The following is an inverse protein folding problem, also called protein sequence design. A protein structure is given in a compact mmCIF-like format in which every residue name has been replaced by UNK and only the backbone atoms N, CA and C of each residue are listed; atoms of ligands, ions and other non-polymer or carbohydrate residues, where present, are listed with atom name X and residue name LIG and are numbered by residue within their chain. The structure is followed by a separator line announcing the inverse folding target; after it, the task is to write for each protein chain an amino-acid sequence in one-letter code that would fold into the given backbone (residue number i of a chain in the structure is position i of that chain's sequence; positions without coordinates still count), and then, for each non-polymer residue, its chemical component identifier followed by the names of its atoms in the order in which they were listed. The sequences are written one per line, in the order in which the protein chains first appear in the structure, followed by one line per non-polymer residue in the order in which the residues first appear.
data_IF_664651309149
#
_entry.id   IF_664651309149
#
_cell.length_a   1.000
_cell.length_b   1.000
_cell.length_c   1.000
_cell.angle_alpha   90.00
_cell.angle_beta   90.00
_cell.angle_gamma   90.00
#
_symmetry.space_group_name_H-M   'P 1'
#
loop_
_entity.id
_entity.type
_entity.pdbx_description
1 polymer ?
2 polymer ?
3 water ?
#
# COMPACT_ATOMS: atom_id res chain seq x y z
N UNK A 31 30.65 13.81 10.40
CA UNK A 31 30.29 12.37 10.45
C UNK A 31 28.79 12.15 10.26
N UNK A 32 27.98 12.84 11.07
CA UNK A 32 26.52 12.72 11.00
C UNK A 32 26.10 11.26 11.09
N UNK A 33 26.54 10.58 12.13
CA UNK A 33 26.13 9.20 12.39
C UNK A 33 24.65 9.14 12.74
N UNK A 34 24.11 10.23 13.27
CA UNK A 34 22.68 10.34 13.55
C UNK A 34 21.87 10.29 12.25
N UNK A 35 22.24 11.13 11.30
CA UNK A 35 21.60 11.13 9.98
C UNK A 35 21.77 9.80 9.26
N UNK A 36 23.00 9.27 9.31
CA UNK A 36 23.30 7.98 8.67
C UNK A 36 22.48 6.84 9.27
N UNK A 37 22.38 6.82 10.60
CA UNK A 37 21.59 5.80 11.30
C UNK A 37 20.13 5.87 10.90
N UNK A 38 19.56 7.08 10.92
CA UNK A 38 18.15 7.27 10.62
C UNK A 38 17.82 6.97 9.16
N UNK A 39 18.75 7.24 8.24
CA UNK A 39 18.55 6.85 6.84
C UNK A 39 18.58 5.32 6.69
N UNK A 40 19.47 4.65 7.41
CA UNK A 40 19.47 3.19 7.45
C UNK A 40 18.15 2.64 8.02
N UNK A 41 17.66 3.24 9.10
CA UNK A 41 16.34 2.90 9.64
C UNK A 41 15.26 2.96 8.56
N UNK A 42 15.22 4.08 7.85
CA UNK A 42 14.23 4.30 6.80
C UNK A 42 14.38 3.30 5.66
N UNK A 43 15.63 3.02 5.28
CA UNK A 43 15.93 2.03 4.24
C UNK A 43 15.46 0.63 4.65
N UNK A 44 15.57 0.31 5.94
CA UNK A 44 15.09 -0.97 6.45
C UNK A 44 13.58 -1.11 6.28
N UNK A 45 12.82 -0.07 6.62
CA UNK A 45 11.36 -0.12 6.50
C UNK A 45 10.92 -0.10 5.03
N UNK A 46 11.57 0.70 4.20
CA UNK A 46 11.28 0.71 2.77
C UNK A 46 11.52 -0.65 2.14
N UNK A 47 12.66 -1.27 2.47
CA UNK A 47 12.96 -2.62 2.00
C UNK A 47 11.96 -3.66 2.52
N UNK A 48 11.56 -3.53 3.79
CA UNK A 48 10.57 -4.45 4.37
C UNK A 48 9.24 -4.36 3.62
N UNK A 49 8.81 -3.12 3.38
CA UNK A 49 7.55 -2.85 2.67
C UNK A 49 7.60 -3.37 1.23
N UNK A 50 8.75 -3.25 0.57
CA UNK A 50 8.92 -3.77 -0.78
C UNK A 50 8.83 -5.28 -0.83
N UNK A 51 9.55 -5.94 0.08
CA UNK A 51 9.49 -7.39 0.21
C UNK A 51 8.08 -7.86 0.57
N UNK A 52 7.43 -7.14 1.48
CA UNK A 52 6.07 -7.47 1.89
C UNK A 52 5.07 -7.27 0.75
N UNK A 53 5.26 -6.20 -0.03
CA UNK A 53 4.41 -5.92 -1.20
C UNK A 53 4.36 -7.12 -2.15
N UNK A 54 5.54 -7.62 -2.52
CA UNK A 54 5.64 -8.71 -3.48
C UNK A 54 5.10 -10.02 -2.90
N UNK A 55 5.43 -10.31 -1.65
CA UNK A 55 4.91 -11.50 -0.96
C UNK A 55 3.38 -11.46 -0.90
N UNK A 56 2.83 -10.31 -0.52
CA UNK A 56 1.39 -10.14 -0.38
C UNK A 56 0.69 -10.27 -1.73
N UNK A 57 1.22 -9.59 -2.75
CA UNK A 57 0.65 -9.68 -4.09
C UNK A 57 0.67 -11.12 -4.61
N UNK A 58 1.81 -11.79 -4.44
CA UNK A 58 1.94 -13.19 -4.86
C UNK A 58 0.93 -14.10 -4.18
N UNK A 59 0.62 -13.83 -2.91
CA UNK A 59 -0.37 -14.62 -2.17
C UNK A 59 -1.77 -14.30 -2.65
N UNK A 60 -2.10 -13.02 -2.75
CA UNK A 60 -3.39 -12.58 -3.26
C UNK A 60 -3.62 -13.10 -4.69
N UNK A 61 -2.56 -13.16 -5.48
CA UNK A 61 -2.65 -13.58 -6.87
C UNK A 61 -2.96 -15.07 -7.05
N UNK A 62 -2.59 -15.89 -6.07
CA UNK A 62 -2.83 -17.34 -6.13
C UNK A 62 -4.31 -17.67 -6.33
N UNK A 63 -5.17 -16.94 -5.63
CA UNK A 63 -6.62 -17.09 -5.76
C UNK A 63 -7.17 -16.21 -6.88
N UNK A 64 -6.76 -14.95 -6.88
CA UNK A 64 -7.36 -13.92 -7.74
C UNK A 64 -6.53 -13.63 -8.99
N UNK A 65 -6.24 -14.67 -9.77
CA UNK A 65 -5.41 -14.55 -10.99
C UNK A 65 -5.97 -13.61 -12.06
N UNK A 66 -7.29 -13.42 -12.05
CA UNK A 66 -8.00 -12.73 -13.14
C UNK A 66 -8.70 -11.44 -12.71
N UNK A 67 -8.35 -10.93 -11.53
CA UNK A 67 -9.01 -9.74 -10.97
C UNK A 67 -8.04 -8.58 -10.79
N UNK A 68 -8.58 -7.37 -10.71
CA UNK A 68 -7.79 -6.20 -10.33
C UNK A 68 -7.35 -6.35 -8.88
N UNK A 69 -6.10 -5.97 -8.60
CA UNK A 69 -5.59 -5.92 -7.24
C UNK A 69 -5.03 -4.52 -7.01
N UNK A 70 -5.39 -3.93 -5.88
CA UNK A 70 -4.82 -2.65 -5.48
C UNK A 70 -4.78 -2.53 -3.96
N UNK A 71 -3.60 -2.19 -3.43
CA UNK A 71 -3.44 -1.98 -1.99
C UNK A 71 -2.31 -1.00 -1.68
N UNK A 72 -2.35 -0.45 -0.45
CA UNK A 72 -1.26 0.34 0.10
C UNK A 72 -0.46 -0.52 1.08
N UNK A 73 0.71 -1.01 0.65
CA UNK A 73 1.54 -1.78 1.58
C UNK A 73 2.05 -0.92 2.76
N UNK A 74 2.21 0.38 2.54
CA UNK A 74 2.54 1.31 3.62
C UNK A 74 1.48 1.30 4.71
N UNK A 75 0.21 1.35 4.32
CA UNK A 75 -0.89 1.39 5.27
C UNK A 75 -1.02 0.06 6.03
N UNK A 76 -0.90 -1.04 5.31
CA UNK A 76 -1.02 -2.37 5.91
C UNK A 76 0.11 -2.60 6.91
N UNK A 77 1.34 -2.33 6.48
CA UNK A 77 2.51 -2.56 7.31
C UNK A 77 2.55 -1.63 8.52
N UNK A 78 2.15 -0.37 8.33
CA UNK A 78 2.10 0.59 9.44
C UNK A 78 1.15 0.13 10.55
N UNK A 79 -0.05 -0.30 10.17
CA UNK A 79 -1.05 -0.77 11.13
C UNK A 79 -0.56 -2.02 11.86
N UNK A 80 0.02 -2.96 11.11
CA UNK A 80 0.57 -4.18 11.69
C UNK A 80 1.87 -3.96 12.46
N UNK A 81 2.57 -2.87 12.17
CA UNK A 81 3.77 -2.50 12.93
C UNK A 81 3.37 -1.91 14.28
N UNK A 82 2.32 -1.11 14.29
CA UNK A 82 1.72 -0.60 15.52
C UNK A 82 1.20 -1.75 16.39
N UNK A 83 0.78 -2.84 15.75
CA UNK A 83 0.38 -4.07 16.42
C UNK A 83 1.61 -4.86 16.90
N UNK A 84 2.61 -4.95 16.02
CA UNK A 84 3.89 -5.61 16.33
C UNK A 84 4.56 -5.00 17.56
N UNK A 85 4.39 -3.68 17.74
CA UNK A 85 4.89 -2.97 18.91
C UNK A 85 4.40 -3.60 20.23
N UNK A 86 3.20 -4.16 20.22
CA UNK A 86 2.61 -4.81 21.40
C UNK A 86 2.93 -6.31 21.49
N UNK A 87 3.44 -6.89 20.40
CA UNK A 87 3.60 -8.34 20.28
C UNK A 87 4.82 -8.87 21.03
N UNK A 88 4.72 -10.11 21.49
CA UNK A 88 5.80 -10.79 22.19
C UNK A 88 5.92 -12.23 21.69
N UNK A 89 7.06 -12.85 21.95
CA UNK A 89 7.27 -14.27 21.65
C UNK A 89 7.06 -14.64 20.19
N UNK A 90 6.48 -15.82 19.98
CA UNK A 90 6.26 -16.35 18.62
C UNK A 90 5.24 -15.52 17.84
N UNK A 91 4.33 -14.85 18.54
CA UNK A 91 3.41 -13.91 17.91
C UNK A 91 4.18 -12.81 17.19
N UNK A 92 5.16 -12.23 17.87
CA UNK A 92 6.00 -11.18 17.31
C UNK A 92 6.91 -11.71 16.21
N UNK A 93 7.58 -12.82 16.50
CA UNK A 93 8.55 -13.41 15.57
C UNK A 93 7.94 -13.77 14.22
N UNK A 94 6.71 -14.28 14.24
CA UNK A 94 5.97 -14.59 13.00
C UNK A 94 5.67 -13.32 12.21
N UNK A 95 5.16 -12.29 12.91
CA UNK A 95 4.87 -11.00 12.28
C UNK A 95 6.13 -10.40 11.64
N UNK A 96 7.24 -10.43 12.38
CA UNK A 96 8.52 -9.90 11.88
C UNK A 96 8.98 -10.61 10.61
N UNK A 97 8.73 -11.92 10.53
CA UNK A 97 9.14 -12.71 9.38
C UNK A 97 8.28 -12.38 8.15
N UNK A 98 6.96 -12.36 8.34
CA UNK A 98 6.02 -12.09 7.25
C UNK A 98 6.15 -10.64 6.75
N UNK A 99 6.27 -9.70 7.68
CA UNK A 99 6.35 -8.27 7.34
C UNK A 99 7.78 -7.82 7.01
N UNK A 100 8.74 -8.73 7.17
CA UNK A 100 10.15 -8.48 6.87
C UNK A 100 10.77 -7.40 7.76
N UNK A 101 10.56 -7.53 9.08
CA UNK A 101 11.15 -6.62 10.06
C UNK A 101 12.44 -7.17 10.71
N UNK A 102 12.99 -8.24 10.13
CA UNK A 102 14.07 -8.99 10.79
C UNK A 102 15.40 -8.24 10.84
N UNK A 103 15.69 -7.47 9.80
CA UNK A 103 16.99 -6.79 9.68
C UNK A 103 17.07 -5.46 10.46
N UNK A 104 16.10 -5.20 11.33
CA UNK A 104 16.03 -3.92 12.04
C UNK A 104 16.10 -4.10 13.55
N UNK A 105 16.97 -3.33 14.19
CA UNK A 105 17.05 -3.30 15.66
C UNK A 105 15.87 -2.53 16.23
N UNK A 106 15.39 -1.53 15.48
CA UNK A 106 14.25 -0.72 15.91
C UNK A 106 13.40 -0.28 14.71
N UNK A 107 12.62 -1.22 14.18
CA UNK A 107 11.80 -0.99 12.99
C UNK A 107 10.88 0.24 13.16
N UNK A 108 10.44 0.47 14.40
CA UNK A 108 9.52 1.56 14.71
C UNK A 108 10.12 2.95 14.46
N UNK A 109 11.45 3.06 14.57
CA UNK A 109 12.14 4.31 14.25
C UNK A 109 12.05 4.64 12.77
N UNK A 110 12.28 3.65 11.92
CA UNK A 110 12.17 3.82 10.48
C UNK A 110 10.77 4.27 10.06
N UNK A 111 9.75 3.66 10.66
CA UNK A 111 8.36 4.05 10.41
C UNK A 111 8.12 5.49 10.83
N UNK A 112 8.65 5.86 12.00
CA UNK A 112 8.56 7.24 12.50
C UNK A 112 9.15 8.23 11.51
N UNK A 113 10.37 7.94 11.05
CA UNK A 113 11.09 8.87 10.18
C UNK A 113 10.47 8.94 8.78
N UNK A 114 9.96 7.82 8.28
CA UNK A 114 9.23 7.83 7.02
C UNK A 114 7.92 8.63 7.15
N UNK A 115 7.21 8.41 8.25
CA UNK A 115 5.97 9.15 8.53
C UNK A 115 6.23 10.65 8.56
N UNK A 116 7.29 11.04 9.27
CA UNK A 116 7.69 12.44 9.34
C UNK A 116 8.00 13.02 7.95
N UNK A 117 8.73 12.26 7.13
CA UNK A 117 9.03 12.68 5.77
C UNK A 117 7.78 12.85 4.92
N UNK A 118 6.86 11.89 4.98
CA UNK A 118 5.62 11.94 4.20
C UNK A 118 4.72 13.09 4.65
N UNK A 119 4.70 13.36 5.96
CA UNK A 119 3.85 14.42 6.51
C UNK A 119 4.51 15.81 6.53
N UNK A 120 5.71 15.93 5.98
CA UNK A 120 6.43 17.19 5.98
C UNK A 120 5.59 18.25 5.27
N UNK A 121 5.42 19.44 5.88
CA UNK A 121 4.58 20.46 5.26
C UNK A 121 5.09 20.91 3.89
N UNK A 122 4.16 21.10 2.95
CA UNK A 122 4.46 21.45 1.58
C UNK A 122 3.24 22.09 0.94
N UNK A 123 3.44 22.74 -0.20
CA UNK A 123 2.34 23.40 -0.91
C UNK A 123 2.10 22.88 -2.35
N UNK A 124 2.97 21.99 -2.83
CA UNK A 124 2.92 21.55 -4.24
C UNK A 124 2.11 20.26 -4.50
N UNK A 125 1.86 19.46 -3.47
CA UNK A 125 0.96 18.30 -3.58
C UNK A 125 0.48 17.82 -2.21
N UNK A 126 -0.48 16.90 -2.22
CA UNK A 126 -1.04 16.33 -0.99
C UNK A 126 -0.45 14.95 -0.69
N UNK A 127 0.13 14.81 0.50
CA UNK A 127 0.59 13.53 1.00
C UNK A 127 0.54 13.56 2.52
N UNK A 128 -0.22 12.64 3.10
CA UNK A 128 -0.36 12.56 4.54
C UNK A 128 -0.71 11.14 4.97
N UNK A 129 -0.32 10.80 6.20
CA UNK A 129 -0.68 9.53 6.79
C UNK A 129 -0.87 9.73 8.29
N UNK A 130 -1.77 8.96 8.88
CA UNK A 130 -2.10 9.10 10.29
C UNK A 130 -2.46 7.76 10.89
N UNK A 131 -2.21 7.63 12.19
CA UNK A 131 -2.57 6.42 12.93
C UNK A 131 -3.39 6.80 14.16
N UNK A 132 -4.17 5.83 14.64
CA UNK A 132 -4.99 6.05 15.82
C UNK A 132 -5.34 4.75 16.51
N UNK A 133 -5.45 4.82 17.84
CA UNK A 133 -5.80 3.67 18.66
C UNK A 133 -7.19 3.89 19.22
N UNK A 134 -8.10 2.96 18.91
CA UNK A 134 -9.43 2.96 19.50
C UNK A 134 -9.51 1.81 20.49
N UNK A 135 -9.77 2.13 21.75
CA UNK A 135 -9.70 1.15 22.84
C UNK A 135 -10.98 1.15 23.67
N UNK A 136 -11.40 -0.04 24.09
CA UNK A 136 -12.52 -0.18 25.02
C UNK A 136 -12.21 0.66 26.27
N UNK A 137 -13.12 1.57 26.61
CA UNK A 137 -12.94 2.49 27.75
C UNK A 137 -12.65 1.76 29.06
N UNK A 138 -13.20 0.56 29.22
CA UNK A 138 -12.94 -0.29 30.39
C UNK A 138 -11.58 -0.99 30.35
N UNK A 139 -10.99 -1.10 29.15
CA UNK A 139 -9.74 -1.84 28.97
C UNK A 139 -8.53 -0.92 29.12
N UNK A 140 -7.70 -1.20 30.14
CA UNK A 140 -6.51 -0.41 30.41
C UNK A 140 -5.33 -0.91 29.59
N UNK A 141 -4.64 0.02 28.93
CA UNK A 141 -3.42 -0.29 28.17
C UNK A 141 -2.19 0.20 28.93
N UNK A 142 -1.10 -0.54 28.79
CA UNK A 142 0.15 -0.19 29.47
C UNK A 142 0.66 1.17 28.98
N UNK A 143 1.09 2.04 29.91
CA UNK A 143 1.53 3.39 29.53
C UNK A 143 2.75 3.42 28.60
N UNK A 144 3.62 2.41 28.71
CA UNK A 144 4.77 2.29 27.82
C UNK A 144 4.33 2.10 26.37
N UNK A 145 3.32 1.27 26.12
CA UNK A 145 2.82 1.07 24.77
C UNK A 145 2.26 2.36 24.18
N UNK A 146 1.52 3.12 25.00
CA UNK A 146 0.89 4.35 24.55
C UNK A 146 1.91 5.44 24.20
N UNK A 147 2.96 5.57 25.00
CA UNK A 147 3.99 6.57 24.72
C UNK A 147 4.84 6.21 23.50
N UNK A 148 5.10 4.91 23.29
CA UNK A 148 5.84 4.44 22.12
C UNK A 148 4.98 4.55 20.84
N UNK A 149 3.69 4.25 20.96
CA UNK A 149 2.74 4.42 19.86
C UNK A 149 2.62 5.89 19.46
N UNK A 150 2.65 6.78 20.43
CA UNK A 150 2.64 8.23 20.17
C UNK A 150 3.95 8.66 19.52
N UNK A 151 5.06 8.20 20.09
CA UNK A 151 6.40 8.50 19.58
C UNK A 151 6.56 8.08 18.11
N UNK A 152 6.38 6.79 17.84
CA UNK A 152 6.74 6.21 16.54
C UNK A 152 5.65 6.31 15.46
N UNK A 153 4.38 6.30 15.88
CA UNK A 153 3.26 6.28 14.93
C UNK A 153 2.32 7.48 15.05
N UNK A 154 2.58 8.36 16.00
CA UNK A 154 1.71 9.52 16.28
C UNK A 154 0.26 9.10 16.47
N UNK A 155 0.09 7.94 17.11
CA UNK A 155 -1.23 7.38 17.38
C UNK A 155 -1.64 7.77 18.79
N UNK A 156 -2.76 8.48 18.89
CA UNK A 156 -3.34 8.86 20.18
C UNK A 156 -4.44 7.87 20.53
N UNK A 157 -4.59 7.52 21.82
CA UNK A 157 -5.68 6.62 22.20
C UNK A 157 -7.01 7.39 22.32
N UNK A 158 -8.07 6.81 21.78
CA UNK A 158 -9.43 7.32 22.00
C UNK A 158 -10.26 6.23 22.64
N UNK A 159 -10.74 6.48 23.86
CA UNK A 159 -11.61 5.54 24.56
C UNK A 159 -12.98 5.52 23.88
N UNK A 160 -13.47 4.32 23.62
CA UNK A 160 -14.82 4.14 23.05
C UNK A 160 -15.53 2.98 23.74
N UNK A 161 -16.85 3.00 23.69
CA UNK A 161 -17.67 1.96 24.33
C UNK A 161 -17.97 0.83 23.34
N UNK A 162 -17.03 -0.11 23.21
CA UNK A 162 -17.26 -1.29 22.37
C UNK A 162 -18.28 -2.24 23.03
N UNK A 163 -18.14 -2.43 24.34
CA UNK A 163 -18.96 -3.39 25.10
C UNK A 163 -20.46 -3.22 24.84
N UNK A 164 -20.97 -2.01 25.05
CA UNK A 164 -22.42 -1.75 24.94
C UNK A 164 -22.77 -0.63 23.95
N UNK A 165 -21.87 -0.35 23.01
CA UNK A 165 -22.17 0.59 21.92
C UNK A 165 -21.24 0.40 20.71
N UNK A 166 -21.24 -0.81 20.12
CA UNK A 166 -20.35 -1.08 18.97
C UNK A 166 -20.63 -0.19 17.74
N UNK A 167 -21.91 0.04 17.45
CA UNK A 167 -22.29 0.80 16.25
C UNK A 167 -21.89 2.27 16.35
N UNK A 168 -22.08 2.86 17.52
CA UNK A 168 -21.63 4.24 17.78
C UNK A 168 -20.10 4.33 17.66
N UNK A 169 -19.41 3.30 18.15
CA UNK A 169 -17.95 3.23 18.10
C UNK A 169 -17.46 3.01 16.66
N UNK A 170 -18.13 2.14 15.93
CA UNK A 170 -17.81 1.87 14.53
C UNK A 170 -17.97 3.13 13.67
N UNK A 171 -19.03 3.88 13.92
CA UNK A 171 -19.36 5.06 13.12
C UNK A 171 -18.36 6.19 13.32
N UNK A 172 -17.92 6.40 14.56
CA UNK A 172 -16.94 7.44 14.86
C UNK A 172 -15.56 7.11 14.27
N UNK A 173 -15.22 5.83 14.22
CA UNK A 173 -13.98 5.36 13.57
C UNK A 173 -14.06 5.61 12.06
N UNK A 174 -15.17 5.18 11.45
CA UNK A 174 -15.39 5.40 10.01
C UNK A 174 -15.40 6.88 9.63
N UNK A 175 -15.83 7.74 10.56
CA UNK A 175 -15.85 9.18 10.34
C UNK A 175 -14.44 9.77 10.37
N UNK A 176 -13.60 9.26 11.26
CA UNK A 176 -12.19 9.67 11.31
C UNK A 176 -11.49 9.23 10.01
N UNK A 177 -11.66 7.97 9.64
CA UNK A 177 -11.08 7.44 8.41
C UNK A 177 -11.57 8.24 7.20
N UNK A 178 -12.85 8.59 7.19
CA UNK A 178 -13.42 9.43 6.15
C UNK A 178 -12.69 10.77 6.05
N UNK A 179 -12.37 11.34 7.21
CA UNK A 179 -11.66 12.63 7.27
C UNK A 179 -10.22 12.51 6.78
N UNK A 180 -9.54 11.43 7.15
CA UNK A 180 -8.15 11.21 6.75
C UNK A 180 -8.02 10.89 5.25
N UNK A 181 -9.07 10.33 4.67
CA UNK A 181 -9.06 9.88 3.27
C UNK A 181 -9.75 10.85 2.31
N UNK A 182 -10.00 12.08 2.77
CA UNK A 182 -10.67 13.10 1.97
C UNK A 182 -12.03 12.61 1.46
N UNK A 183 -12.75 11.90 2.34
CA UNK A 183 -14.10 11.38 2.08
C UNK A 183 -14.18 10.25 1.04
N UNK A 184 -13.06 9.64 0.71
CA UNK A 184 -13.04 8.56 -0.30
C UNK A 184 -13.28 7.18 0.31
N UNK A 185 -12.94 7.02 1.60
CA UNK A 185 -13.24 5.81 2.34
C UNK A 185 -14.21 6.18 3.46
N UNK A 186 -15.51 6.18 3.15
CA UNK A 186 -16.54 6.68 4.08
C UNK A 186 -16.99 5.65 5.12
N UNK A 187 -16.95 4.37 4.77
CA UNK A 187 -17.45 3.29 5.64
C UNK A 187 -16.47 2.11 5.71
N UNK A 188 -15.30 2.35 6.28
CA UNK A 188 -14.24 1.33 6.35
C UNK A 188 -14.73 0.06 7.03
N UNK A 189 -15.26 0.19 8.24
CA UNK A 189 -15.73 -0.95 9.03
C UNK A 189 -17.22 -1.17 8.85
N UNK A 190 -17.61 -2.45 8.75
CA UNK A 190 -19.02 -2.85 8.65
C UNK A 190 -19.53 -3.36 10.00
N UNK A 191 -20.82 -3.67 10.05
CA UNK A 191 -21.47 -4.16 11.27
C UNK A 191 -20.90 -5.51 11.73
N UNK A 192 -20.45 -6.32 10.77
CA UNK A 192 -19.86 -7.63 11.07
C UNK A 192 -18.45 -7.53 11.66
N UNK A 193 -17.81 -6.36 11.53
CA UNK A 193 -16.42 -6.18 11.94
C UNK A 193 -16.28 -5.80 13.41
N UNK A 194 -17.04 -4.79 13.83
CA UNK A 194 -17.02 -4.31 15.21
C UNK A 194 -18.16 -4.96 16.00
N UNK A 195 -17.81 -5.55 17.15
CA UNK A 195 -18.78 -6.27 17.99
C UNK A 195 -18.62 -5.87 19.45
N UNK A 196 -19.46 -6.44 20.31
CA UNK A 196 -19.36 -6.23 21.76
C UNK A 196 -18.07 -6.80 22.34
N UNK A 197 -17.54 -7.83 21.69
CA UNK A 197 -16.30 -8.48 22.11
C UNK A 197 -15.04 -7.72 21.69
N UNK A 198 -15.20 -6.73 20.80
CA UNK A 198 -14.07 -5.92 20.33
C UNK A 198 -13.49 -5.09 21.48
N UNK A 199 -12.16 -5.12 21.61
CA UNK A 199 -11.46 -4.38 22.67
C UNK A 199 -10.52 -3.30 22.13
N UNK A 200 -9.92 -3.54 20.97
CA UNK A 200 -8.97 -2.59 20.37
C UNK A 200 -9.06 -2.59 18.85
N UNK A 201 -9.01 -1.39 18.26
CA UNK A 201 -8.88 -1.24 16.81
C UNK A 201 -7.75 -0.25 16.49
N UNK A 202 -6.70 -0.76 15.86
CA UNK A 202 -5.54 0.05 15.47
C UNK A 202 -5.70 0.41 13.99
N UNK A 203 -5.77 1.70 13.70
CA UNK A 203 -6.08 2.18 12.35
C UNK A 203 -4.96 3.02 11.76
N UNK A 204 -4.62 2.73 10.50
CA UNK A 204 -3.79 3.62 9.68
C UNK A 204 -4.61 4.16 8.51
N UNK A 205 -4.36 5.41 8.16
CA UNK A 205 -4.88 5.98 6.92
C UNK A 205 -3.73 6.68 6.17
N UNK A 206 -3.79 6.64 4.85
CA UNK A 206 -2.86 7.38 4.00
C UNK A 206 -3.65 8.04 2.88
N UNK A 207 -3.34 9.31 2.59
CA UNK A 207 -3.93 10.02 1.45
C UNK A 207 -2.84 10.63 0.59
N UNK A 208 -2.98 10.45 -0.73
CA UNK A 208 -2.08 11.04 -1.71
C UNK A 208 -2.85 11.63 -2.88
N UNK A 209 -2.51 12.85 -3.26
CA UNK A 209 -3.01 13.46 -4.49
C UNK A 209 -1.97 14.42 -5.03
N UNK A 210 -1.58 14.22 -6.28
CA UNK A 210 -0.59 15.07 -6.93
C UNK A 210 -0.86 15.15 -8.42
N UNK A 211 -0.48 16.28 -9.01
CA UNK A 211 -0.50 16.41 -10.46
C UNK A 211 0.71 15.70 -11.04
N UNK A 212 0.60 15.24 -12.29
CA UNK A 212 1.76 14.79 -13.04
C UNK A 212 2.74 15.95 -13.19
N UNK A 213 4.02 15.64 -13.35
CA UNK A 213 5.01 16.65 -13.70
C UNK A 213 4.63 17.25 -15.05
N UNK A 214 4.27 16.38 -16.00
CA UNK A 214 3.69 16.80 -17.28
C UNK A 214 2.30 16.17 -17.42
N UNK A 215 1.28 17.02 -17.44
CA UNK A 215 -0.11 16.57 -17.52
C UNK A 215 -0.51 16.22 -18.95
N UNK A 216 -1.45 15.28 -19.08
CA UNK A 216 -2.05 14.95 -20.37
C UNK A 216 -3.03 16.05 -20.77
N UNK A 217 -3.20 16.26 -22.07
CA UNK A 217 -4.25 17.13 -22.59
C UNK A 217 -5.52 16.30 -22.81
N UNK A 218 -6.61 16.65 -22.14
CA UNK A 218 -7.88 15.93 -22.25
C UNK A 218 -8.39 15.88 -23.69
N UNK A 219 -8.06 16.92 -24.46
CA UNK A 219 -8.33 16.97 -25.90
C UNK A 219 -7.83 15.73 -26.64
N UNK A 220 -6.67 15.22 -26.24
CA UNK A 220 -6.03 14.08 -26.91
C UNK A 220 -6.51 12.72 -26.37
N UNK A 221 -7.37 12.73 -25.37
CA UNK A 221 -7.93 11.49 -24.82
C UNK A 221 -9.04 10.98 -25.75
N UNK A 222 -9.01 9.68 -26.04
CA UNK A 222 -10.00 9.07 -26.94
C UNK A 222 -10.35 7.66 -26.48
N UNK A 223 -11.54 7.19 -26.84
CA UNK A 223 -11.97 5.84 -26.50
C UNK A 223 -11.23 4.84 -27.38
N UNK A 224 -10.58 3.86 -26.74
CA UNK A 224 -9.77 2.87 -27.43
C UNK A 224 -9.98 1.52 -26.78
N UNK A 225 -9.62 0.42 -27.47
CA UNK A 225 -9.76 -0.89 -26.85
C UNK A 225 -8.63 -1.21 -25.88
N UNK A 226 -8.98 -1.70 -24.70
CA UNK A 226 -8.02 -2.27 -23.76
C UNK A 226 -8.19 -3.78 -23.82
N UNK A 227 -7.11 -4.47 -24.20
CA UNK A 227 -7.15 -5.92 -24.39
C UNK A 227 -6.91 -6.65 -23.07
N UNK A 228 -7.95 -7.30 -22.56
CA UNK A 228 -7.86 -8.09 -21.33
C UNK A 228 -7.15 -9.41 -21.58
N UNK A 229 -7.21 -9.87 -22.83
CA UNK A 229 -6.56 -11.11 -23.25
C UNK A 229 -6.44 -11.10 -24.78
N UNK A 230 -5.96 -12.21 -25.34
CA UNK A 230 -5.90 -12.37 -26.79
C UNK A 230 -7.28 -12.33 -27.45
N UNK A 231 -8.31 -12.74 -26.69
CA UNK A 231 -9.67 -12.88 -27.23
C UNK A 231 -10.71 -11.97 -26.58
N UNK A 232 -10.28 -11.07 -25.69
CA UNK A 232 -11.21 -10.21 -24.95
C UNK A 232 -10.68 -8.78 -24.84
N UNK A 233 -11.57 -7.83 -25.05
CA UNK A 233 -11.24 -6.41 -24.88
C UNK A 233 -12.45 -5.60 -24.47
N UNK A 234 -12.20 -4.45 -23.83
CA UNK A 234 -13.24 -3.52 -23.43
C UNK A 234 -12.76 -2.10 -23.70
N UNK A 235 -13.70 -1.17 -23.93
CA UNK A 235 -13.30 0.21 -24.19
C UNK A 235 -12.84 0.92 -22.92
N UNK A 236 -11.84 1.78 -23.06
CA UNK A 236 -11.42 2.67 -21.99
C UNK A 236 -11.13 4.03 -22.60
N UNK A 237 -11.15 5.07 -21.77
CA UNK A 237 -10.68 6.38 -22.20
C UNK A 237 -9.16 6.36 -22.16
N UNK A 238 -8.53 6.38 -23.33
CA UNK A 238 -7.08 6.28 -23.44
C UNK A 238 -6.45 7.66 -23.58
N UNK A 239 -5.68 8.05 -22.55
CA UNK A 239 -4.99 9.33 -22.56
C UNK A 239 -3.75 9.19 -23.44
N UNK A 240 -3.29 10.30 -24.01
CA UNK A 240 -2.14 10.29 -24.89
C UNK A 240 -1.29 11.54 -24.77
N UNK A 241 0.02 11.35 -24.77
CA UNK A 241 0.97 12.43 -24.95
C UNK A 241 2.25 11.91 -25.57
N UNK A 242 3.01 12.80 -26.19
CA UNK A 242 4.37 12.52 -26.59
C UNK A 242 5.29 13.34 -25.70
N UNK A 243 6.09 12.66 -24.90
CA UNK A 243 7.05 13.35 -24.04
C UNK A 243 8.15 12.38 -23.57
N UNK A 244 9.07 12.90 -22.76
CA UNK A 244 10.26 12.17 -22.37
C UNK A 244 10.15 11.64 -20.94
N UNK A 245 10.33 10.33 -20.79
CA UNK A 245 10.23 9.65 -19.51
C UNK A 245 11.36 8.65 -19.36
N UNK A 246 11.74 8.31 -18.11
CA UNK A 246 12.67 7.21 -17.94
C UNK A 246 12.03 5.89 -18.34
N UNK A 247 12.69 5.15 -19.22
CA UNK A 247 12.18 3.87 -19.70
C UNK A 247 13.26 2.80 -19.60
N UNK A 248 12.89 1.66 -19.04
CA UNK A 248 13.73 0.47 -19.04
C UNK A 248 13.18 -0.53 -20.06
N UNK A 249 14.01 -0.89 -21.03
CA UNK A 249 13.66 -1.89 -22.03
C UNK A 249 14.36 -3.19 -21.67
N UNK A 250 13.59 -4.22 -21.33
CA UNK A 250 14.15 -5.52 -20.98
C UNK A 250 13.78 -6.56 -22.04
N UNK A 251 14.48 -6.50 -23.16
CA UNK A 251 14.23 -7.36 -24.33
C UNK A 251 14.16 -8.84 -23.97
N UNK A 252 15.16 -9.31 -23.23
CA UNK A 252 15.31 -10.74 -22.94
C UNK A 252 14.25 -11.29 -22.00
N UNK A 253 13.49 -10.40 -21.35
CA UNK A 253 12.34 -10.82 -20.54
C UNK A 253 11.02 -10.28 -21.11
N UNK A 254 11.07 -9.78 -22.34
CA UNK A 254 9.89 -9.27 -23.05
C UNK A 254 9.02 -8.32 -22.22
N UNK A 255 9.63 -7.27 -21.68
CA UNK A 255 8.85 -6.21 -21.01
C UNK A 255 9.56 -4.87 -21.07
N UNK A 256 8.78 -3.82 -20.79
CA UNK A 256 9.31 -2.48 -20.61
C UNK A 256 8.75 -1.92 -19.31
N UNK A 257 9.48 -1.01 -18.71
CA UNK A 257 8.99 -0.29 -17.53
C UNK A 257 9.23 1.20 -17.73
N UNK A 258 8.26 2.00 -17.31
CA UNK A 258 8.32 3.44 -17.44
C UNK A 258 8.11 4.08 -16.08
N UNK A 259 8.73 5.23 -15.87
CA UNK A 259 8.50 6.03 -14.68
C UNK A 259 7.76 7.29 -15.10
N UNK A 260 6.65 7.56 -14.41
CA UNK A 260 5.83 8.74 -14.67
C UNK A 260 5.88 9.64 -13.44
N UNK A 261 6.73 10.68 -13.46
CA UNK A 261 6.86 11.53 -12.28
C UNK A 261 5.65 12.39 -11.99
N UNK A 262 5.33 12.55 -10.70
CA UNK A 262 4.43 13.60 -10.24
C UNK A 262 5.26 14.87 -10.04
N UNK A 263 4.63 15.95 -9.61
CA UNK A 263 5.31 17.24 -9.48
C UNK A 263 6.66 17.11 -8.76
N UNK A 264 7.70 17.74 -9.33
CA UNK A 264 9.05 17.74 -8.79
C UNK A 264 9.71 16.34 -8.67
N UNK A 265 9.07 15.32 -9.24
CA UNK A 265 9.56 13.94 -9.20
C UNK A 265 9.81 13.41 -7.77
N UNK A 266 9.11 13.96 -6.79
CA UNK A 266 9.24 13.50 -5.40
C UNK A 266 8.53 12.15 -5.24
N UNK A 267 7.46 11.97 -6.01
CA UNK A 267 6.85 10.67 -6.19
C UNK A 267 6.65 10.39 -7.68
N UNK A 268 6.53 9.12 -8.03
CA UNK A 268 6.31 8.68 -9.40
C UNK A 268 5.38 7.49 -9.41
N UNK A 269 4.71 7.28 -10.55
CA UNK A 269 4.05 6.01 -10.81
C UNK A 269 4.92 5.23 -11.76
N UNK A 270 5.26 4.00 -11.37
CA UNK A 270 5.98 3.09 -12.25
C UNK A 270 4.98 2.13 -12.86
N UNK A 271 5.15 1.86 -14.14
CA UNK A 271 4.30 0.90 -14.85
C UNK A 271 5.17 -0.17 -15.50
N UNK A 272 4.84 -1.43 -15.22
CA UNK A 272 5.54 -2.58 -15.77
C UNK A 272 4.59 -3.23 -16.79
N UNK A 273 5.01 -3.25 -18.05
CA UNK A 273 4.15 -3.69 -19.16
C UNK A 273 4.85 -4.77 -20.00
N UNK A 274 4.28 -5.99 -20.04
CA UNK A 274 4.79 -6.99 -20.97
C UNK A 274 4.66 -6.49 -22.41
N UNK A 275 5.54 -6.95 -23.29
CA UNK A 275 5.60 -6.43 -24.66
C UNK A 275 4.32 -6.69 -25.46
N UNK A 276 3.63 -7.77 -25.13
CA UNK A 276 2.33 -8.07 -25.71
C UNK A 276 1.63 -9.04 -24.78
N UNK A 277 0.48 -9.57 -25.21
CA UNK A 277 -0.15 -10.68 -24.52
C UNK A 277 0.34 -11.97 -25.17
N UNK A 278 1.31 -12.61 -24.53
CA UNK A 278 1.92 -13.84 -25.05
C UNK A 278 1.66 -15.04 -24.13
N UNK A 279 0.45 -15.09 -23.58
CA UNK A 279 -0.01 -16.27 -22.85
C UNK A 279 -1.53 -16.37 -22.95
N UNK A 280 -2.11 -17.41 -22.34
CA UNK A 280 -3.54 -17.70 -22.47
C UNK A 280 -4.47 -16.88 -21.58
N UNK A 281 -3.93 -15.97 -20.77
CA UNK A 281 -4.75 -15.10 -19.93
C UNK A 281 -4.41 -13.62 -20.12
N UNK A 282 -3.81 -13.01 -19.10
CA UNK A 282 -3.63 -11.56 -19.04
C UNK A 282 -2.38 -11.07 -19.74
N UNK A 283 -1.46 -11.97 -20.07
CA UNK A 283 -0.14 -11.59 -20.59
C UNK A 283 0.88 -11.36 -19.48
N UNK A 284 0.45 -11.47 -18.22
CA UNK A 284 1.29 -11.21 -17.05
C UNK A 284 1.79 -12.49 -16.38
N UNK A 285 1.47 -13.65 -16.95
CA UNK A 285 1.79 -14.93 -16.31
C UNK A 285 3.28 -15.09 -16.00
N UNK A 286 4.11 -14.84 -17.02
CA UNK A 286 5.56 -14.95 -16.88
C UNK A 286 6.10 -13.94 -15.86
N UNK A 287 5.69 -12.68 -16.01
CA UNK A 287 6.08 -11.60 -15.11
C UNK A 287 5.73 -11.91 -13.66
N UNK A 288 4.53 -12.41 -13.44
CA UNK A 288 4.04 -12.71 -12.10
C UNK A 288 4.70 -13.97 -11.51
N UNK A 289 5.06 -14.90 -12.39
CA UNK A 289 5.78 -16.10 -11.98
C UNK A 289 7.19 -15.73 -11.49
N UNK A 290 7.84 -14.81 -12.22
CA UNK A 290 9.22 -14.43 -11.94
C UNK A 290 9.37 -13.18 -11.04
N UNK A 291 8.27 -12.65 -10.53
CA UNK A 291 8.33 -11.42 -9.75
C UNK A 291 8.98 -11.65 -8.39
N UNK A 292 10.02 -10.86 -8.10
CA UNK A 292 10.62 -10.80 -6.77
C UNK A 292 10.90 -9.33 -6.47
N UNK A 293 11.01 -8.98 -5.19
CA UNK A 293 11.35 -7.61 -4.82
C UNK A 293 12.76 -7.24 -5.29
N UNK A 294 13.70 -8.19 -5.18
CA UNK A 294 15.06 -8.03 -5.69
C UNK A 294 15.01 -7.59 -7.16
N UNK A 295 14.25 -8.32 -7.96
CA UNK A 295 14.06 -7.97 -9.37
C UNK A 295 13.34 -6.62 -9.53
N UNK A 296 12.21 -6.45 -8.85
CA UNK A 296 11.45 -5.22 -8.94
C UNK A 296 12.31 -4.00 -8.63
N UNK A 297 13.04 -4.10 -7.52
CA UNK A 297 13.89 -3.02 -7.02
C UNK A 297 15.01 -2.64 -8.00
N UNK A 298 15.73 -3.64 -8.49
CA UNK A 298 16.85 -3.38 -9.39
C UNK A 298 16.39 -2.89 -10.77
N UNK A 299 15.20 -3.28 -11.20
CA UNK A 299 14.64 -2.76 -12.43
C UNK A 299 14.28 -1.28 -12.29
N UNK A 300 13.59 -0.94 -11.20
CA UNK A 300 13.07 0.41 -10.98
C UNK A 300 14.17 1.47 -10.93
N UNK A 301 15.33 1.09 -10.37
CA UNK A 301 16.47 1.99 -10.25
C UNK A 301 17.61 1.60 -11.19
N UNK A 302 17.31 0.82 -12.22
CA UNK A 302 18.33 0.34 -13.14
C UNK A 302 19.05 1.51 -13.80
N UNK A 303 20.36 1.36 -13.98
CA UNK A 303 21.15 2.33 -14.72
C UNK A 303 20.73 2.38 -16.20
N UNK A 304 20.09 1.30 -16.66
CA UNK A 304 19.56 1.23 -18.02
C UNK A 304 18.15 1.82 -18.17
N UNK A 305 17.53 2.25 -17.07
CA UNK A 305 16.30 3.04 -17.15
C UNK A 305 16.70 4.50 -17.40
N UNK A 306 16.59 4.94 -18.66
CA UNK A 306 17.04 6.27 -19.05
C UNK A 306 15.97 7.06 -19.82
N UNK A 307 16.12 8.37 -19.82
CA UNK A 307 15.14 9.28 -20.42
C UNK A 307 14.98 9.02 -21.92
N UNK A 308 13.73 8.80 -22.32
CA UNK A 308 13.40 8.34 -23.66
C UNK A 308 12.15 9.08 -24.14
N UNK A 309 12.20 9.59 -25.37
CA UNK A 309 11.02 10.22 -25.98
C UNK A 309 10.02 9.12 -26.33
N UNK A 310 8.81 9.22 -25.79
CA UNK A 310 7.83 8.16 -25.88
C UNK A 310 6.48 8.66 -26.41
N UNK A 311 5.84 7.85 -27.24
CA UNK A 311 4.41 7.99 -27.51
C UNK A 311 3.67 7.20 -26.46
N UNK A 312 3.17 7.88 -25.44
CA UNK A 312 2.57 7.24 -24.27
C UNK A 312 1.05 7.21 -24.37
N UNK A 313 0.48 6.00 -24.37
CA UNK A 313 -0.96 5.82 -24.24
C UNK A 313 -1.22 5.17 -22.89
N UNK A 314 -1.98 5.86 -22.04
CA UNK A 314 -2.28 5.39 -20.70
C UNK A 314 -3.77 5.52 -20.41
N UNK A 315 -4.41 4.42 -19.96
CA UNK A 315 -5.83 4.53 -19.65
C UNK A 315 -6.12 5.48 -18.49
N UNK A 316 -7.22 6.22 -18.63
CA UNK A 316 -7.84 6.90 -17.51
C UNK A 316 -8.57 5.79 -16.76
N UNK A 317 -8.18 5.54 -15.52
CA UNK A 317 -8.76 4.42 -14.76
C UNK A 317 -8.85 4.68 -13.27
N UNK A 318 -9.73 3.92 -12.63
CA UNK A 318 -9.90 3.97 -11.18
C UNK A 318 -10.13 2.56 -10.64
N UNK A 319 -9.61 2.29 -9.45
CA UNK A 319 -9.80 1.02 -8.78
C UNK A 319 -10.21 1.23 -7.33
N UNK A 320 -11.07 0.34 -6.85
CA UNK A 320 -11.43 0.27 -5.44
C UNK A 320 -11.30 -1.17 -5.00
N UNK A 321 -10.93 -1.37 -3.75
CA UNK A 321 -10.72 -2.72 -3.23
C UNK A 321 -10.96 -2.73 -1.73
N UNK A 322 -11.47 -3.85 -1.23
CA UNK A 322 -11.67 -4.05 0.20
C UNK A 322 -11.53 -5.52 0.52
N UNK A 323 -10.77 -5.84 1.57
CA UNK A 323 -10.47 -7.22 1.91
C UNK A 323 -10.13 -7.36 3.40
N UNK A 324 -10.52 -8.48 3.97
CA UNK A 324 -10.08 -8.88 5.30
C UNK A 324 -8.86 -9.77 5.09
N UNK A 325 -7.69 -9.27 5.47
CA UNK A 325 -6.41 -9.94 5.19
C UNK A 325 -6.08 -11.09 6.14
N UNK A 326 -6.93 -11.37 7.11
CA UNK A 326 -6.66 -12.42 8.10
C UNK A 326 -6.21 -13.72 7.45
N UNK A 327 -7.05 -14.29 6.59
CA UNK A 327 -6.74 -15.55 5.93
C UNK A 327 -5.47 -15.46 5.09
N UNK A 328 -5.30 -14.35 4.38
CA UNK A 328 -4.11 -14.11 3.57
C UNK A 328 -2.86 -14.12 4.43
N UNK A 329 -2.90 -13.38 5.54
CA UNK A 329 -1.76 -13.27 6.45
C UNK A 329 -1.44 -14.61 7.13
N UNK A 330 -2.47 -15.39 7.45
CA UNK A 330 -2.27 -16.74 8.00
C UNK A 330 -1.57 -17.65 7.00
N UNK A 331 -1.98 -17.56 5.73
CA UNK A 331 -1.35 -18.35 4.67
C UNK A 331 0.11 -17.95 4.40
N UNK A 332 0.46 -16.72 4.77
CA UNK A 332 1.83 -16.23 4.62
C UNK A 332 2.72 -16.62 5.80
N UNK A 333 2.11 -17.02 6.92
CA UNK A 333 2.86 -17.49 8.09
C UNK A 333 2.58 -16.76 9.40
N UNK A 334 1.68 -15.78 9.37
CA UNK A 334 1.28 -15.05 10.57
C UNK A 334 0.01 -15.70 11.12
N UNK A 335 0.19 -16.66 12.04
CA UNK A 335 -0.90 -17.50 12.52
C UNK A 335 -1.27 -17.25 13.98
N UNK A 336 -0.28 -17.33 14.87
CA UNK A 336 -0.50 -17.24 16.32
C UNK A 336 -1.27 -15.99 16.74
N UNK A 337 -0.96 -14.86 16.11
CA UNK A 337 -1.62 -13.59 16.41
C UNK A 337 -3.16 -13.65 16.29
N UNK A 338 -3.65 -14.56 15.45
CA UNK A 338 -5.09 -14.74 15.24
C UNK A 338 -5.71 -15.85 16.10
N UNK A 339 -4.97 -16.33 17.10
CA UNK A 339 -5.43 -17.42 17.96
C UNK A 339 -5.49 -16.99 19.42
N UNK A 340 -6.01 -17.88 20.27
CA UNK A 340 -6.10 -17.65 21.71
C UNK A 340 -4.74 -17.62 22.39
N UNK A 341 -3.73 -18.22 21.76
CA UNK A 341 -2.35 -18.20 22.24
C UNK A 341 -1.57 -16.93 21.87
N UNK A 342 -2.24 -15.95 21.26
CA UNK A 342 -1.61 -14.69 20.88
C UNK A 342 -1.07 -13.95 22.09
N UNK A 343 0.16 -13.45 21.96
CA UNK A 343 0.83 -12.76 23.06
C UNK A 343 1.03 -11.28 22.68
N UNK A 344 0.14 -10.43 23.19
CA UNK A 344 0.24 -8.98 23.01
C UNK A 344 0.51 -8.30 24.35
N UNK A 345 1.38 -8.88 25.16
CA UNK A 345 1.66 -8.36 26.50
C UNK A 345 2.56 -7.11 26.48
N UNK A 346 2.91 -6.62 25.29
CA UNK A 346 3.54 -5.32 25.15
C UNK A 346 2.58 -4.17 25.46
N UNK A 347 1.28 -4.40 25.31
CA UNK A 347 0.26 -3.38 25.58
C UNK A 347 -0.66 -3.69 26.78
N UNK A 348 -0.56 -4.90 27.32
CA UNK A 348 -1.47 -5.33 28.40
C UNK A 348 -0.84 -6.41 29.27
N UNK A 349 -1.27 -6.48 30.53
CA UNK A 349 -0.79 -7.52 31.47
C UNK A 349 -1.60 -8.81 31.35
N UNK A 350 -2.79 -8.71 30.76
CA UNK A 350 -3.65 -9.86 30.54
C UNK A 350 -3.37 -10.50 29.17
N UNK A 351 -3.34 -11.83 29.12
CA UNK A 351 -3.16 -12.54 27.86
C UNK A 351 -4.52 -12.91 27.27
N UNK A 352 -5.35 -11.88 27.03
CA UNK A 352 -6.74 -12.07 26.64
C UNK A 352 -7.09 -11.38 25.30
N UNK A 353 -6.06 -11.04 24.52
CA UNK A 353 -6.26 -10.34 23.25
C UNK A 353 -5.80 -11.19 22.07
N UNK A 354 -6.53 -11.09 20.97
CA UNK A 354 -6.17 -11.77 19.72
C UNK A 354 -6.75 -10.99 18.54
N UNK A 355 -6.04 -11.01 17.41
CA UNK A 355 -6.50 -10.31 16.22
C UNK A 355 -7.67 -11.09 15.63
N UNK A 356 -8.80 -10.41 15.44
CA UNK A 356 -9.96 -11.02 14.80
C UNK A 356 -9.98 -10.74 13.31
N UNK A 357 -9.72 -9.48 12.93
CA UNK A 357 -9.75 -9.08 11.53
C UNK A 357 -8.66 -8.05 11.20
N UNK A 358 -8.23 -8.04 9.95
CA UNK A 358 -7.39 -6.99 9.40
C UNK A 358 -8.05 -6.47 8.13
N UNK A 359 -8.87 -5.44 8.27
CA UNK A 359 -9.61 -4.86 7.15
C UNK A 359 -8.75 -3.83 6.45
N UNK A 360 -8.62 -3.98 5.13
CA UNK A 360 -7.92 -2.99 4.31
C UNK A 360 -8.82 -2.55 3.14
N UNK A 361 -8.97 -1.23 2.99
CA UNK A 361 -9.74 -0.67 1.88
C UNK A 361 -8.89 0.36 1.14
N UNK A 362 -8.98 0.36 -0.19
CA UNK A 362 -8.13 1.20 -1.03
C UNK A 362 -8.89 1.88 -2.17
N UNK A 363 -8.32 2.96 -2.67
CA UNK A 363 -8.89 3.70 -3.80
C UNK A 363 -7.78 4.41 -4.57
N UNK A 364 -7.90 4.41 -5.89
CA UNK A 364 -7.02 5.18 -6.75
C UNK A 364 -7.79 5.67 -7.98
N UNK A 365 -7.48 6.89 -8.41
CA UNK A 365 -8.03 7.45 -9.64
C UNK A 365 -6.92 8.10 -10.45
N UNK A 366 -6.73 7.62 -11.67
CA UNK A 366 -5.72 8.15 -12.59
C UNK A 366 -6.44 8.88 -13.73
N UNK A 367 -6.06 10.13 -13.96
CA UNK A 367 -6.65 10.93 -15.03
C UNK A 367 -5.60 11.83 -15.67
N UNK A 368 -6.03 12.82 -16.45
CA UNK A 368 -5.11 13.65 -17.22
C UNK A 368 -4.25 14.58 -16.35
N UNK A 369 -4.79 14.97 -15.20
CA UNK A 369 -4.13 15.94 -14.32
C UNK A 369 -3.10 15.28 -13.41
N UNK A 370 -3.38 14.06 -12.97
CA UNK A 370 -2.48 13.35 -12.06
C UNK A 370 -3.09 12.09 -11.50
N UNK A 371 -2.91 11.88 -10.20
CA UNK A 371 -3.42 10.70 -9.54
C UNK A 371 -3.87 11.04 -8.12
N UNK A 372 -4.98 10.43 -7.71
CA UNK A 372 -5.42 10.45 -6.33
C UNK A 372 -5.39 9.01 -5.83
N UNK A 373 -4.77 8.78 -4.68
CA UNK A 373 -4.68 7.44 -4.12
C UNK A 373 -4.80 7.51 -2.61
N UNK A 374 -5.56 6.57 -2.05
CA UNK A 374 -5.88 6.61 -0.63
C UNK A 374 -6.27 5.23 -0.14
N UNK A 375 -6.00 4.96 1.13
CA UNK A 375 -6.28 3.66 1.73
C UNK A 375 -6.31 3.75 3.25
N UNK A 376 -6.91 2.73 3.87
CA UNK A 376 -6.91 2.62 5.32
C UNK A 376 -6.85 1.15 5.73
N UNK A 377 -6.29 0.91 6.91
CA UNK A 377 -6.17 -0.44 7.46
C UNK A 377 -6.62 -0.42 8.91
N UNK A 378 -7.55 -1.32 9.25
CA UNK A 378 -8.01 -1.48 10.62
C UNK A 378 -7.65 -2.86 11.13
N UNK A 379 -6.80 -2.92 12.15
CA UNK A 379 -6.46 -4.17 12.84
C UNK A 379 -7.41 -4.29 14.04
N UNK A 380 -8.36 -5.22 13.95
CA UNK A 380 -9.40 -5.38 14.96
C UNK A 380 -9.00 -6.48 15.95
N UNK A 381 -8.92 -6.11 17.22
CA UNK A 381 -8.46 -7.01 18.27
C UNK A 381 -9.57 -7.18 19.31
N UNK A 382 -9.87 -8.44 19.65
CA UNK A 382 -10.94 -8.76 20.60
C UNK A 382 -10.36 -9.21 21.94
N UNK B 1 13.68 7.18 -33.94
CA UNK B 1 12.19 7.33 -33.94
C UNK B 1 11.59 7.05 -32.55
N UNK B 2 10.46 7.69 -32.28
CA UNK B 2 9.83 7.67 -30.96
C UNK B 2 9.47 6.25 -30.51
N UNK B 3 9.73 5.95 -29.23
CA UNK B 3 9.38 4.66 -28.65
C UNK B 3 7.89 4.60 -28.34
N UNK B 4 7.24 3.52 -28.76
CA UNK B 4 5.83 3.30 -28.48
C UNK B 4 5.68 2.64 -27.11
N UNK B 5 4.94 3.29 -26.23
CA UNK B 5 4.60 2.72 -24.92
C UNK B 5 3.09 2.79 -24.75
N UNK B 6 2.40 1.78 -25.30
CA UNK B 6 0.95 1.76 -25.34
C UNK B 6 0.40 0.82 -24.27
N UNK B 7 -0.15 1.40 -23.21
CA UNK B 7 -0.69 0.62 -22.10
C UNK B 7 -2.14 0.22 -22.40
N UNK B 8 -2.30 -0.76 -23.29
CA UNK B 8 -3.62 -1.24 -23.70
C UNK B 8 -3.79 -2.74 -23.40
N UNK B 9 -3.02 -3.25 -22.44
CA UNK B 9 -3.20 -4.60 -21.93
C UNK B 9 -2.69 -4.65 -20.48
N UNK B 10 -3.04 -5.73 -19.73
CA UNK B 10 -2.75 -5.75 -18.30
C UNK B 10 -1.31 -5.37 -17.89
N UNK B 11 -1.20 -4.62 -16.80
CA UNK B 11 0.08 -4.14 -16.31
C UNK B 11 0.10 -4.11 -14.78
N UNK B 12 1.32 -4.09 -14.24
CA UNK B 12 1.54 -3.81 -12.82
C UNK B 12 1.88 -2.33 -12.70
N UNK B 13 1.46 -1.71 -11.60
CA UNK B 13 1.82 -0.32 -11.33
C UNK B 13 2.02 -0.09 -9.84
N UNK B 14 2.89 0.86 -9.50
CA UNK B 14 3.03 1.29 -8.12
C UNK B 14 3.40 2.76 -8.02
N UNK B 15 3.00 3.36 -6.91
CA UNK B 15 3.31 4.73 -6.61
C UNK B 15 4.40 4.72 -5.54
N UNK B 16 5.49 5.42 -5.81
CA UNK B 16 6.68 5.37 -4.97
C UNK B 16 7.07 6.75 -4.48
N UNK B 17 7.42 6.84 -3.20
CA UNK B 17 8.13 8.00 -2.66
C UNK B 17 9.59 7.82 -3.06
N UNK B 18 10.07 8.69 -3.95
CA UNK B 18 11.33 8.42 -4.65
C UNK B 18 12.60 8.52 -3.79
N UNK B 19 12.67 9.51 -2.90
CA UNK B 19 13.86 9.67 -2.05
C UNK B 19 14.12 8.43 -1.19
N UNK B 20 13.08 7.94 -0.53
CA UNK B 20 13.15 6.77 0.34
C UNK B 20 12.98 5.45 -0.42
N UNK B 21 12.45 5.54 -1.65
CA UNK B 21 12.10 4.38 -2.47
C UNK B 21 10.99 3.51 -1.85
N UNK B 22 10.15 4.11 -1.03
CA UNK B 22 9.05 3.37 -0.39
C UNK B 22 7.87 3.25 -1.34
N UNK B 23 7.39 2.02 -1.54
CA UNK B 23 6.16 1.78 -2.28
C UNK B 23 4.98 2.12 -1.37
N UNK B 24 4.18 3.11 -1.77
CA UNK B 24 3.02 3.54 -1.00
C UNK B 24 1.75 2.83 -1.46
N UNK B 25 1.67 2.57 -2.77
CA UNK B 25 0.54 1.85 -3.37
C UNK B 25 1.06 0.91 -4.44
N UNK B 26 0.47 -0.29 -4.52
CA UNK B 26 0.82 -1.27 -5.54
C UNK B 26 -0.45 -1.87 -6.13
N UNK B 27 -0.45 -2.13 -7.44
CA UNK B 27 -1.59 -2.80 -8.05
C UNK B 27 -1.32 -3.50 -9.36
N UNK B 28 -2.28 -4.33 -9.77
CA UNK B 28 -2.36 -4.83 -11.12
C UNK B 28 -3.69 -4.41 -11.74
N UNK B 29 -3.61 -3.81 -12.92
CA UNK B 29 -4.80 -3.47 -13.70
C UNK B 29 -4.91 -4.43 -14.88
N UNK B 30 -5.93 -5.27 -14.87
CA UNK B 30 -6.17 -6.24 -15.95
C UNK B 30 -7.60 -6.22 -16.50
N UNK B 31 -8.50 -5.46 -15.87
CA UNK B 31 -9.95 -5.57 -16.13
C UNK B 31 -10.66 -4.23 -15.97
N UNK B 32 -10.84 -3.48 -17.07
CA UNK B 32 -11.57 -2.22 -17.01
C UNK B 32 -12.90 -2.32 -16.27
N UNK B 33 -13.21 -1.31 -15.45
CA UNK B 33 -14.37 -1.30 -14.55
C UNK B 33 -14.66 -2.65 -13.91
#
# INVERSE_FOLDING_TARGET
MGGSHHHHHHGMASMTGGQQMGRDLYDDDDKDRWGSELEISMEQVSASIGNFTVDLFNKLNETNRDKNIFFSPWSISSALALTYLAAKGSTAREMAEVLHFEQAENIHSGFKELLTAFNKPRNNYSLRSANRIYVEKTYALLPTYLQLSKKYYKAEPQKVNFKTAPEQSRKEINTWVEKQTESKIKNLLSSDDVKATTRLILVNAIYFKAEWEVKFQAEKTSIQPFRLSKNKSKPVKMMYMRDTFPVLIMEKMNFKMIELPYVKRELSMFILLPDDIKDGTTGLEQLERELTYERLSEWADSKMMTETLVDLHLPKFSLEDRIDLRDTLRNMGMTTAFTTNADFRGMTDKKDLAISKVIHQSFVAVDEKGTEAVAATAVIIS
HVLKFKVDHPFHFFIRHNKSKTILFFGRFCCPVE
#
